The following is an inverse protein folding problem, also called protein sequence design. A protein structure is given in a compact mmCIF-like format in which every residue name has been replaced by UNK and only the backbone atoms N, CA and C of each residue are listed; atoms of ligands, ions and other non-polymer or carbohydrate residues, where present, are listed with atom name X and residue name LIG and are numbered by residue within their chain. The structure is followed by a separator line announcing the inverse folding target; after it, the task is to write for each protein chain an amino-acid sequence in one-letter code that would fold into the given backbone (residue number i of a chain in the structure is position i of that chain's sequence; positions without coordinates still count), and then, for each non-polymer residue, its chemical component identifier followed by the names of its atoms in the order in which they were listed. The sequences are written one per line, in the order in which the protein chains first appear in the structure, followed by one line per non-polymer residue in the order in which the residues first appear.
data_IF_595546362840
#
_entry.id   IF_595546362840
#
_cell.length_a   1.000
_cell.length_b   1.000
_cell.length_c   1.000
_cell.angle_alpha   90.00
_cell.angle_beta   90.00
_cell.angle_gamma   90.00
#
_symmetry.space_group_name_H-M   'P 1'
#
loop_
_entity.id
_entity.type
_entity.pdbx_description
1 polymer ?
#
# COMPACT_ATOMS: atom_id res chain seq x y z
N UNK A 1 9.25 2.62 -11.92
CA UNK A 1 8.94 3.26 -13.26
C UNK A 1 10.02 2.94 -14.09
N UNK A 2 9.86 3.05 -15.87
CA UNK A 2 11.52 2.52 -16.63
C UNK A 2 10.52 3.97 -17.29
N UNK A 3 12.15 4.22 -18.02
CA UNK A 3 12.42 5.57 -19.08
C UNK A 3 13.49 5.36 -20.13
N UNK A 4 13.64 5.38 -21.04
CA UNK A 4 14.35 5.62 -21.95
C UNK A 4 14.25 6.71 -22.41
N UNK A 5 16.02 7.72 -22.52
CA UNK A 5 16.24 8.79 -22.79
C UNK A 5 16.40 8.97 -24.71
N UNK A 6 15.57 9.77 -25.58
CA UNK A 6 15.48 9.65 -27.21
C UNK A 6 16.82 10.55 -26.93
N UNK A 7 16.84 11.42 -26.68
CA UNK A 7 17.97 12.97 -26.98
C UNK A 7 19.10 12.90 -25.66
N UNK A 8 20.46 13.45 -25.54
CA UNK A 8 21.27 13.59 -23.93
C UNK A 8 20.73 14.21 -23.29
N UNK A 9 20.34 14.00 -21.99
CA UNK A 9 19.91 14.96 -20.85
C UNK A 9 20.94 14.80 -20.02
N UNK A 10 21.08 16.45 -18.87
CA UNK A 10 21.00 16.63 -17.92
C UNK A 10 20.73 16.27 -16.97
N UNK A 11 20.87 15.41 -15.75
CA UNK A 11 20.12 15.37 -14.47
C UNK A 11 21.18 15.76 -13.02
N UNK A 12 20.42 16.59 -12.35
CA UNK A 12 21.48 16.70 -10.84
C UNK A 12 22.77 17.07 -11.53
N UNK A 13 23.31 17.74 -12.87
CA UNK A 13 24.59 18.20 -13.06
C UNK A 13 25.25 17.45 -13.67
N UNK A 14 25.01 16.02 -13.89
CA UNK A 14 25.41 14.79 -14.71
C UNK A 14 24.55 14.77 -16.16
N UNK A 15 25.51 14.51 -17.31
CA UNK A 15 25.36 14.27 -18.36
C UNK A 15 25.17 12.96 -18.60
N UNK A 16 23.84 12.44 -19.47
CA UNK A 16 23.47 11.05 -19.80
C UNK A 16 23.66 11.21 -21.26
N UNK A 17 24.12 10.20 -22.36
CA UNK A 17 23.90 9.99 -24.07
C UNK A 17 22.46 9.66 -23.91
N UNK A 18 22.06 10.02 -25.03
CA UNK A 18 20.40 9.32 -25.60
C UNK A 18 20.23 8.06 -25.41
N UNK A 19 19.28 7.55 -25.59
CA UNK A 19 19.18 5.60 -25.21
C UNK A 19 19.80 5.59 -23.82
N UNK A 20 19.92 6.17 -23.13
CA UNK A 20 19.90 6.01 -21.75
C UNK A 20 18.62 5.15 -20.93
N UNK A 21 18.91 4.27 -19.91
CA UNK A 21 17.37 3.83 -19.48
C UNK A 21 17.77 4.13 -17.89
N UNK A 22 16.38 4.58 -17.59
CA UNK A 22 16.16 5.61 -16.35
C UNK A 22 15.17 4.73 -15.41
N UNK A 23 15.31 4.05 -13.72
CA UNK A 23 14.45 3.52 -12.96
C UNK A 23 14.24 4.24 -12.31
N UNK A 24 13.11 4.71 -11.70
CA UNK A 24 12.42 5.31 -10.75
C UNK A 24 12.13 3.90 -9.87
N UNK A 25 12.59 3.86 -8.75
CA UNK A 25 12.80 2.80 -8.16
C UNK A 25 11.88 3.16 -7.01
N UNK A 26 10.26 3.04 -7.04
CA UNK A 26 9.09 3.45 -5.79
C UNK A 26 9.30 3.06 -4.42
N UNK A 27 9.80 1.48 -4.61
CA UNK A 27 9.51 0.71 -3.48
C UNK A 27 10.41 1.00 -2.30
N UNK A 28 11.45 1.96 -3.07
CA UNK A 28 12.86 2.78 -2.10
C UNK A 28 12.58 4.12 -1.92
N UNK A 29 11.97 4.94 -2.90
CA UNK A 29 11.53 6.18 -2.58
C UNK A 29 10.48 6.14 -1.05
N UNK A 30 9.67 5.37 -1.47
CA UNK A 30 8.74 5.19 0.08
C UNK A 30 9.11 4.99 1.11
N UNK A 31 10.29 4.27 1.29
CA UNK A 31 10.51 4.26 2.58
C UNK A 31 11.56 5.00 3.11
N UNK A 32 12.12 6.14 2.25
CA UNK A 32 13.20 7.23 2.39
C UNK A 32 12.93 8.23 3.54
N UNK A 33 12.92 7.91 4.74
CA UNK A 33 12.41 8.40 6.18
C UNK A 33 12.51 10.13 6.18
N UNK A 34 13.63 10.70 5.34
CA UNK A 34 13.97 12.43 5.14
C UNK A 34 12.48 12.75 4.62
N UNK A 35 12.17 12.92 3.44
CA UNK A 35 11.15 12.93 2.83
C UNK A 35 9.63 12.54 3.47
N UNK A 36 9.60 11.52 4.08
CA UNK A 36 8.22 11.92 4.74
C UNK A 36 8.10 12.19 6.04
N UNK A 37 8.96 13.02 6.04
CA UNK A 37 8.89 13.95 7.46
C UNK A 37 9.26 13.24 8.79
N UNK A 38 9.65 12.25 8.81
CA UNK A 38 10.14 11.37 10.29
C UNK A 38 11.34 12.48 10.66
N UNK A 39 11.13 12.74 12.31
CA UNK A 39 12.45 13.05 12.75
C UNK A 39 13.31 10.97 12.92
N UNK A 40 14.62 12.07 13.18
CA UNK A 40 15.48 10.98 13.16
C UNK A 40 15.29 10.74 13.85
N UNK A 41 14.78 10.21 15.22
CA UNK A 41 15.27 9.81 16.47
C UNK A 41 13.72 8.32 16.48
N UNK A 42 12.62 8.53 15.97
CA UNK A 42 11.56 7.84 16.52
C UNK A 42 10.52 6.96 15.42
N UNK A 43 10.94 6.97 14.21
CA UNK A 43 10.07 6.26 13.17
C UNK A 43 10.47 5.18 12.35
N UNK A 44 9.98 4.13 12.65
CA UNK A 44 10.42 2.79 11.41
C UNK A 44 9.70 3.31 10.01
N UNK A 45 10.18 3.59 8.98
CA UNK A 45 9.43 3.60 7.94
C UNK A 45 8.62 2.84 6.88
N UNK A 46 9.26 1.76 7.58
CA UNK A 46 8.43 0.53 7.13
C UNK A 46 7.04 -0.50 8.27
N UNK A 47 7.06 0.90 9.16
CA UNK A 47 5.70 0.41 10.00
C UNK A 47 4.18 1.27 8.99
N UNK A 48 2.97 1.04 9.26
CA UNK A 48 2.08 0.85 8.76
C UNK A 48 1.44 1.95 9.67
N UNK A 49 1.23 3.25 9.19
CA UNK A 49 0.62 4.47 10.21
C UNK A 49 -0.26 4.97 9.25
N UNK A 50 -1.57 4.81 8.93
CA UNK A 50 -2.33 5.23 8.62
C UNK A 50 -2.66 6.89 8.89
N UNK A 51 -2.96 7.31 9.66
CA UNK A 51 -3.14 8.81 10.66
C UNK A 51 -1.85 9.45 10.17
N UNK A 52 -0.67 9.24 9.75
CA UNK A 52 0.45 10.10 9.26
C UNK A 52 -0.06 10.95 7.46
N UNK A 53 -1.65 10.48 7.21
CA UNK A 53 -2.14 11.09 6.00
C UNK A 53 -3.08 12.44 6.73
N UNK A 54 -3.10 12.37 7.77
CA UNK A 54 -3.79 13.49 8.27
C UNK A 54 -3.24 14.41 8.89
N UNK A 55 -1.20 14.41 8.82
CA UNK A 55 -0.25 15.48 8.99
C UNK A 55 -0.55 16.65 7.98
N UNK A 56 -0.85 18.01 8.68
CA UNK A 56 -0.83 18.61 7.71
C UNK A 56 0.31 19.01 6.90
N UNK A 57 -0.01 19.32 5.75
CA UNK A 57 1.07 19.03 4.60
C UNK A 57 2.22 17.90 4.19
N UNK A 58 1.59 16.90 4.77
CA UNK A 58 2.70 15.72 4.16
C UNK A 58 2.13 15.48 2.99
N UNK A 59 0.60 15.23 2.62
CA UNK A 59 0.53 14.93 1.21
C UNK A 59 0.78 15.55 0.03
N UNK A 60 1.14 16.88 0.13
CA UNK A 60 1.89 18.33 -0.53
C UNK A 60 3.16 17.33 -0.85
N UNK A 61 3.75 18.06 0.37
CA UNK A 61 5.12 17.49 0.27
C UNK A 61 5.91 16.58 -0.46
N UNK A 62 5.37 14.88 -0.25
CA UNK A 62 6.10 13.97 -0.39
C UNK A 62 5.15 13.95 -2.19
N UNK A 63 3.93 14.54 -2.67
CA UNK A 63 3.48 14.32 -3.94
C UNK A 63 4.28 15.11 -4.77
N UNK A 64 4.70 16.65 -4.62
CA UNK A 64 5.78 18.01 -4.83
C UNK A 64 7.08 17.04 -5.08
N UNK A 65 7.85 16.47 -4.25
CA UNK A 65 8.88 15.62 -4.72
C UNK A 65 8.90 14.64 -5.45
N UNK A 66 7.58 13.74 -5.44
CA UNK A 66 7.20 13.03 -6.46
C UNK A 66 7.82 11.47 -5.85
N UNK A 67 7.52 11.59 -4.14
CA UNK A 67 8.34 10.80 -3.32
C UNK A 67 7.08 9.55 -2.89
N UNK A 68 5.97 10.22 -3.01
CA UNK A 68 4.94 9.26 -3.37
C UNK A 68 3.96 9.04 -4.53
N UNK A 69 4.13 8.37 -5.49
CA UNK A 69 3.67 7.95 -6.75
C UNK A 69 3.62 6.92 -7.06
N UNK A 70 2.40 6.21 -6.50
CA UNK A 70 2.38 4.68 -6.49
C UNK A 70 1.72 4.26 -8.10
N UNK A 71 1.19 4.98 -8.24
CA UNK A 71 0.53 5.24 -9.44
C UNK A 71 1.12 5.65 -10.64
N UNK A 72 2.49 6.37 -10.47
CA UNK A 72 3.46 7.13 -11.24
C UNK A 72 3.12 8.59 -11.91
N UNK A 73 3.50 9.60 -12.41
CA UNK A 73 3.37 10.71 -12.67
C UNK A 73 3.73 11.39 -13.75
N UNK A 74 3.60 12.81 -14.33
CA UNK A 74 3.51 13.21 -15.18
C UNK A 74 2.56 13.12 -16.45
N UNK A 75 2.66 13.03 -17.63
CA UNK A 75 1.90 12.86 -18.60
C UNK A 75 1.31 11.49 -18.54
N UNK A 76 2.28 10.03 -18.06
CA UNK A 76 1.88 8.41 -17.86
C UNK A 76 1.52 8.54 -16.68
N UNK A 77 0.92 9.34 -15.94
CA UNK A 77 0.29 9.13 -14.79
C UNK A 77 -0.97 8.24 -14.85
N UNK A 78 -0.88 6.71 -14.01
CA UNK A 78 -1.74 5.96 -14.29
C UNK A 78 -3.46 6.49 -14.82
N UNK A 79 -4.14 6.10 -15.72
CA UNK A 79 -5.57 6.84 -16.19
C UNK A 79 -6.13 6.22 -15.29
N UNK A 80 -6.03 4.79 -15.03
CA UNK A 80 -7.10 4.09 -13.79
C UNK A 80 -7.11 4.75 -12.37
N UNK A 81 -6.41 5.92 -11.94
CA UNK A 81 -5.79 6.13 -10.59
C UNK A 81 -7.17 6.16 -9.42
N UNK A 82 -7.95 6.79 -10.43
CA UNK A 82 -9.31 7.67 -9.51
C UNK A 82 -10.14 6.00 -9.61
N UNK A 83 -10.63 5.14 -10.79
CA UNK A 83 -11.05 4.14 -10.67
C UNK A 83 -10.60 2.99 -9.18
N UNK A 84 -9.44 2.97 -9.57
CA UNK A 84 -9.08 1.76 -8.41
C UNK A 84 -8.79 2.29 -7.57
N UNK A 85 -9.14 3.62 -6.79
CA UNK A 85 -9.57 4.18 -5.50
C UNK A 85 -10.74 4.06 -5.19
N UNK A 86 -11.57 3.95 -6.30
CA UNK A 86 -13.10 3.87 -5.58
C UNK A 86 -13.29 2.42 -5.39
N UNK A 87 -12.76 1.21 -6.51
CA UNK A 87 -12.90 0.02 -6.83
C UNK A 87 -12.40 -0.56 -5.28
N UNK A 88 -11.31 -0.39 -4.73
CA UNK A 88 -10.54 -0.56 -3.07
C UNK A 88 -11.72 0.30 -2.63
N UNK A 89 -12.18 1.33 -1.98
CA UNK A 89 -13.35 1.82 -1.22
C UNK A 89 -14.11 0.75 -1.03
N UNK A 90 -15.11 0.53 -2.52
CA UNK A 90 -16.05 0.09 -2.40
C UNK A 90 -15.89 -1.56 -1.99
N UNK A 91 -15.11 -2.06 -2.59
CA UNK A 91 -14.45 -3.37 -2.13
C UNK A 91 -14.54 -3.92 -0.82
N UNK A 92 -13.62 -2.89 -0.10
CA UNK A 92 -13.56 -2.84 1.83
C UNK A 92 -15.11 -2.34 2.25
N UNK A 93 -15.77 -1.57 1.55
CA UNK A 93 -16.92 -1.05 2.68
C UNK A 93 -18.07 -2.54 2.79
N UNK A 94 -17.49 -3.06 1.58
CA UNK A 94 -18.45 -4.50 1.34
C UNK A 94 -18.16 -5.08 1.89
N UNK A 95 -16.76 -5.79 2.48
CA UNK A 95 -15.93 -6.49 3.07
C UNK A 95 -16.32 -6.77 4.73
N UNK A 96 -15.79 -5.49 5.11
CA UNK A 96 -15.64 -5.05 6.30
C UNK A 96 -17.17 -4.68 7.28
N UNK A 97 -18.04 -4.31 6.63
CA UNK A 97 -19.51 -4.55 7.07
C UNK A 97 -19.56 -6.08 7.72
N UNK A 98 -19.71 -7.06 6.64
CA UNK A 98 -19.77 -8.59 7.10
C UNK A 98 -18.76 -9.09 7.90
N UNK A 99 -17.74 -8.54 7.44
CA UNK A 99 -16.61 -9.04 7.87
C UNK A 99 -15.31 -8.51 8.67
N UNK A 100 -15.09 -9.00 9.87
CA UNK A 100 -13.48 -8.76 10.50
C UNK A 100 -12.87 -9.83 10.20
N UNK A 101 -11.82 -8.96 10.35
CA UNK A 101 -10.23 -10.26 10.16
C UNK A 101 -9.46 -10.14 11.34
N UNK A 102 -8.46 -10.92 11.40
CA UNK A 102 -7.45 -10.90 12.79
C UNK A 102 -5.88 -11.66 11.87
N UNK A 103 -5.48 -11.24 12.24
CA UNK A 103 -4.24 -11.81 12.22
C UNK A 103 -4.24 -13.76 12.15
N UNK A 104 -3.61 -14.53 11.23
CA UNK A 104 -3.47 -16.00 11.52
C UNK A 104 -2.43 -15.93 12.09
N UNK A 105 -1.73 -17.34 12.08
CA UNK A 105 -0.34 -17.76 12.38
C UNK A 105 0.75 -17.87 11.48
N UNK A 106 0.31 -17.31 9.99
CA UNK A 106 1.12 -17.08 9.24
C UNK A 106 0.85 -16.18 8.11
N UNK A 107 0.51 -14.80 9.29
CA UNK A 107 0.20 -14.05 8.75
C UNK A 107 1.67 -12.86 8.27
N UNK A 108 2.46 -13.36 8.03
CA UNK A 108 4.12 -12.77 7.02
C UNK A 108 3.64 -13.06 6.01
N UNK A 109 4.15 -12.21 5.29
CA UNK A 109 4.30 -12.09 4.02
C UNK A 109 5.22 -11.85 3.23
N UNK A 110 5.82 -12.98 2.83
CA UNK A 110 6.68 -12.55 1.21
C UNK A 110 6.66 -12.25 0.58
N UNK A 111 7.12 -11.20 -0.53
CA UNK A 111 6.98 -10.80 -1.46
C UNK A 111 7.12 -11.50 -2.84
N UNK A 112 6.94 -11.51 -3.91
CA UNK A 112 6.91 -12.57 -5.50
C UNK A 112 7.62 -11.27 -5.98
N UNK A 113 8.75 -11.01 -6.79
CA UNK A 113 8.75 -9.84 -7.80
C UNK A 113 8.22 -10.51 -9.31
N UNK A 114 6.90 -10.51 -9.55
CA UNK A 114 6.28 -10.59 -11.16
C UNK A 114 6.07 -9.24 -11.74
N UNK A 115 4.85 -9.27 -12.75
CA UNK A 115 4.92 -8.01 -13.01
C UNK A 115 4.41 -7.08 -12.59
N UNK A 116 3.60 -7.74 -11.45
CA UNK A 116 3.46 -6.47 -10.52
C UNK A 116 4.02 -7.33 -8.92
N UNK A 117 4.06 -6.79 -8.08
CA UNK A 117 4.30 -7.15 -6.51
C UNK A 117 3.58 -7.51 -5.97
N UNK A 118 3.07 -9.18 -5.90
CA UNK A 118 2.42 -9.69 -5.27
C UNK A 118 2.81 -10.21 -3.76
N UNK A 119 1.66 -11.26 -3.02
CA UNK A 119 1.87 -12.17 -1.62
C UNK A 119 3.01 -13.27 -2.97
N UNK A 120 3.94 -13.99 -2.19
CA UNK A 120 4.31 -14.77 -2.99
C UNK A 120 3.43 -16.62 -2.64
N UNK A 121 3.01 -16.61 -1.52
CA UNK A 121 2.16 -17.46 -0.85
C UNK A 121 0.81 -17.44 -0.02
N UNK A 122 0.26 -15.76 -0.91
CA UNK A 122 -1.10 -15.76 -0.08
C UNK A 122 -1.46 -15.08 0.94
N UNK A 123 -1.97 -14.37 1.35
CA UNK A 123 -2.50 -14.03 2.60
C UNK A 123 -3.62 -14.12 3.38
N UNK A 124 -2.56 -14.67 4.57
CA UNK A 124 -3.70 -15.72 5.66
C UNK A 124 -4.31 -15.23 6.42
N UNK A 125 -5.62 -14.51 6.81
CA UNK A 125 -5.87 -14.43 7.53
C UNK A 125 -7.03 -14.80 8.23
N UNK A 126 -7.69 -14.89 10.04
CA UNK A 126 -8.89 -15.56 10.20
C UNK A 126 -9.97 -14.05 9.72
N UNK A 127 -11.18 -15.09 9.88
CA UNK A 127 -12.25 -14.12 8.97
C UNK A 127 -13.12 -14.53 9.66
N UNK A 128 -13.82 -13.60 10.12
CA UNK A 128 -15.19 -13.57 11.36
C UNK A 128 -16.06 -12.80 10.51
N UNK A 129 -17.91 -13.39 11.05
CA UNK A 129 -18.89 -12.18 10.90
C UNK A 129 -18.59 -11.08 11.98
N UNK A 130 -19.06 -9.44 11.07
CA UNK A 130 -18.43 -8.22 12.22
C UNK A 130 -19.77 -8.50 13.18
N UNK A 131 -20.46 -8.97 13.19
CA UNK A 131 -21.79 -9.47 13.98
C UNK A 131 -20.94 -9.90 15.03
N UNK A 132 -20.66 -11.23 14.82
CA UNK A 132 -19.76 -11.97 15.63
C UNK A 132 -18.64 -11.31 16.68
N UNK A 133 -18.19 -10.87 16.13
CA UNK A 133 -16.65 -9.91 16.55
C UNK A 133 -16.96 -8.92 17.48
N UNK A 134 -18.22 -8.09 16.94
CA UNK A 134 -18.32 -6.71 17.64
C UNK A 134 -19.24 -7.22 19.22
N UNK A 135 -19.90 -8.37 18.80
CA UNK A 135 -20.22 -9.03 20.50
C UNK A 135 -19.28 -9.66 21.03
N UNK A 136 -17.76 -10.05 20.52
CA UNK A 136 -16.93 -10.54 21.31
C UNK A 136 -15.84 -9.18 21.97
N UNK A 137 -16.01 -7.96 21.21
CA UNK A 137 -15.05 -6.92 21.69
C UNK A 137 -16.31 -6.13 22.77
N UNK A 138 -17.73 -6.00 22.39
CA UNK A 138 -18.51 -5.46 23.55
C UNK A 138 -18.84 -6.49 24.27
N UNK A 139 -18.45 -6.41 25.86
CA UNK A 139 -19.33 -7.67 26.52
C UNK A 139 -20.34 -6.82 27.02
N UNK A 140 -21.43 -7.67 26.97
CA UNK A 140 -22.37 -7.49 26.95
C UNK A 140 -24.06 -8.35 26.03
N UNK A 141 -23.91 -9.77 26.83
CA UNK A 141 -25.28 -10.64 26.38
C UNK A 141 -25.08 -11.44 25.57
N UNK A 142 -24.79 -13.25 25.44
CA UNK A 142 -25.16 -13.92 24.61
C UNK A 142 -25.73 -13.86 23.21
N UNK A 143 -24.94 -14.94 22.51
CA UNK A 143 -25.01 -16.20 22.22
C UNK A 143 -24.60 -16.99 20.90
N UNK A 144 -24.42 -18.30 21.16
CA UNK A 144 -23.46 -18.76 20.15
C UNK A 144 -23.35 -19.24 18.45
N UNK A 145 -22.79 -19.17 18.28
CA UNK A 145 -22.31 -20.39 16.76
C UNK A 145 -20.82 -20.03 16.46
N UNK A 146 -20.41 -21.04 16.12
CA UNK A 146 -19.57 -21.33 15.28
C UNK A 146 -19.06 -20.47 13.90
N UNK A 147 -17.45 -20.19 14.21
CA UNK A 147 -16.89 -19.23 13.26
C UNK A 147 -15.75 -20.62 12.51
N UNK A 148 -16.09 -20.07 11.03
CA UNK A 148 -15.56 -21.37 10.42
C UNK A 148 -14.32 -20.75 9.53
N UNK A 149 -12.99 -20.93 9.80
CA UNK A 149 -12.26 -20.58 8.74
C UNK A 149 -12.67 -20.43 7.16
N UNK A 150 -12.74 -19.08 6.55
CA UNK A 150 -12.68 -19.34 4.87
C UNK A 150 -11.46 -19.03 4.67
N UNK A 151 -10.43 -19.49 3.71
CA UNK A 151 -9.42 -19.63 2.58
C UNK A 151 -9.98 -18.65 1.43
N UNK A 152 -9.36 -17.29 1.36
CA UNK A 152 -9.58 -16.30 0.33
C UNK A 152 -8.29 -16.50 -0.19
N UNK A 153 -8.55 -18.07 -1.11
CA UNK A 153 -7.26 -17.86 -2.23
C UNK A 153 -7.46 -17.32 -3.56
N UNK A 154 -6.71 -15.89 -3.98
CA UNK A 154 -6.77 -15.38 -5.02
C UNK A 154 -6.36 -16.30 -5.82
N UNK A 155 -6.27 -16.59 -7.26
CA UNK A 155 -6.11 -17.51 -8.62
C UNK A 155 -4.81 -16.59 -9.09
#
# INVERSE_FOLDING_TARGET
MYSRTSVPVTVDGYDFPAESSFAIHNMGMGRYAKEWGFKDDDIDPSAFRHERWAEEGLYSRVTTHNVFNPLGGGQRRCPGIVLGQEEVRMVLATILTDYAFEASEHHDMDFKAALTLGSRYGAWVKVRKTSEYLKKCGGGSEYSSTGSTINILFP
#
